data_IF_207595115221
#
_entry.id   IF_207595115221
#
_cell.length_a   1.000
_cell.length_b   1.000
_cell.length_c   1.000
_cell.angle_alpha   90.00
_cell.angle_beta   90.00
_cell.angle_gamma   90.00
#
_symmetry.space_group_name_H-M   'P 1'
#
loop_
_entity.id
_entity.type
_entity.pdbx_description
1 polymer ?
#
# COMPACT_ATOMS: atom_id res chain seq x y z
N UNK A 1 15.58 46.77 29.57
CA UNK A 1 15.11 46.94 27.77
C UNK A 1 15.68 45.61 27.68
N UNK A 2 14.68 44.88 27.61
CA UNK A 2 15.05 43.74 26.46
C UNK A 2 15.04 44.10 24.56
N UNK A 3 15.95 43.03 23.98
CA UNK A 3 15.41 43.54 22.70
C UNK A 3 15.09 41.61 22.46
N UNK A 4 14.19 41.94 21.44
CA UNK A 4 13.43 40.34 20.88
C UNK A 4 14.45 39.59 20.37
N UNK A 5 14.22 38.19 20.30
CA UNK A 5 15.04 37.45 19.54
C UNK A 5 14.06 36.88 18.61
N UNK A 6 13.86 36.96 17.74
CA UNK A 6 13.62 37.09 16.66
C UNK A 6 13.63 34.98 16.03
N UNK A 7 12.58 34.58 16.43
CA UNK A 7 12.80 32.74 15.44
C UNK A 7 13.35 32.62 14.14
N UNK A 8 14.12 32.20 13.53
CA UNK A 8 14.82 32.11 12.23
C UNK A 8 14.64 30.56 12.03
N UNK A 9 13.53 30.14 11.53
CA UNK A 9 13.17 28.35 11.28
C UNK A 9 13.69 27.85 10.70
N UNK A 10 14.49 26.84 11.14
CA UNK A 10 15.77 25.48 10.64
C UNK A 10 14.55 24.84 9.13
N UNK A 11 15.05 25.20 8.08
CA UNK A 11 14.84 25.07 6.66
C UNK A 11 14.03 24.16 6.92
N UNK A 12 12.79 24.19 5.63
CA UNK A 12 11.95 23.26 5.71
C UNK A 12 12.63 23.42 4.25
N UNK A 13 13.15 22.25 3.95
CA UNK A 13 13.34 21.61 2.55
C UNK A 13 12.17 21.16 1.97
N UNK A 14 11.71 21.54 1.13
CA UNK A 14 10.58 21.42 0.54
C UNK A 14 11.02 20.39 -0.32
N UNK A 15 10.89 19.12 -0.03
CA UNK A 15 11.04 18.54 -0.90
C UNK A 15 9.52 18.15 -1.66
N UNK A 16 9.93 18.10 -2.84
CA UNK A 16 9.17 18.21 -4.20
C UNK A 16 8.54 17.13 -4.33
N UNK A 17 7.23 16.46 -3.94
CA UNK A 17 6.81 15.39 -4.39
C UNK A 17 6.99 14.97 -5.91
N UNK A 18 7.30 13.77 -6.31
CA UNK A 18 7.88 13.44 -7.44
C UNK A 18 6.00 13.20 -7.82
N UNK A 19 5.25 14.03 -8.48
CA UNK A 19 3.93 13.90 -8.40
C UNK A 19 3.64 12.82 -9.16
N UNK A 20 4.00 12.18 -10.29
CA UNK A 20 4.25 11.40 -11.13
C UNK A 20 4.11 9.60 -10.68
N UNK A 21 5.11 9.44 -9.76
CA UNK A 21 5.31 8.35 -9.52
C UNK A 21 4.62 7.53 -8.31
N UNK A 22 4.24 9.13 -7.42
CA UNK A 22 3.72 8.74 -5.97
C UNK A 22 2.26 8.33 -5.81
N UNK A 23 1.91 9.32 -7.00
CA UNK A 23 -0.12 9.19 -7.14
C UNK A 23 -0.16 7.70 -7.57
N UNK A 24 0.55 7.17 -8.41
CA UNK A 24 0.58 6.06 -9.27
C UNK A 24 0.53 4.47 -7.90
N UNK A 25 1.71 4.73 -6.57
CA UNK A 25 1.72 3.77 -5.93
C UNK A 25 0.74 4.45 -4.78
N UNK A 26 -0.03 5.21 -4.64
CA UNK A 26 -0.91 5.70 -3.86
C UNK A 26 -2.34 5.08 -4.32
N UNK A 27 -2.54 5.22 -5.53
CA UNK A 27 -3.83 4.53 -6.44
C UNK A 27 -3.94 2.87 -6.38
N UNK A 28 -2.61 2.22 -5.85
CA UNK A 28 -2.41 0.51 -5.77
C UNK A 28 -2.63 0.28 -4.06
N UNK A 29 -3.14 1.05 -3.28
CA UNK A 29 -3.28 0.91 -2.02
C UNK A 29 -4.17 0.75 -1.79
N UNK A 30 -5.35 1.61 -2.43
CA UNK A 30 -6.60 1.54 -2.67
C UNK A 30 -7.42 0.65 -3.69
N UNK A 31 -6.77 -0.04 -4.18
CA UNK A 31 -6.77 -0.92 -4.93
C UNK A 31 -8.16 -2.53 -4.55
N UNK A 32 -9.35 -2.01 -4.54
CA UNK A 32 -9.65 -3.25 -3.50
C UNK A 32 -9.94 -4.62 -4.39
N UNK A 33 -8.99 -5.39 -4.05
CA UNK A 33 -9.18 -6.70 -4.23
C UNK A 33 -9.81 -7.85 -4.10
N UNK A 34 -10.18 -8.70 -4.53
CA UNK A 34 -11.21 -10.12 -4.46
C UNK A 34 -10.72 -11.55 -4.08
N UNK A 35 -10.17 -11.82 -2.95
CA UNK A 35 -9.20 -12.75 -2.04
C UNK A 35 -10.50 -14.17 -2.87
N UNK A 36 -10.18 -14.74 -3.41
CA UNK A 36 -10.73 -16.45 -2.99
C UNK A 36 -10.17 -16.56 -1.75
N UNK A 37 -11.25 -18.14 -1.39
CA UNK A 37 -11.43 -18.55 -0.10
C UNK A 37 -9.97 -18.67 0.37
N UNK A 38 -9.02 -19.30 -0.49
CA UNK A 38 -8.00 -20.04 0.19
C UNK A 38 -7.21 -19.19 0.30
N UNK A 39 -7.01 -17.77 -0.87
CA UNK A 39 -6.14 -16.91 -0.72
C UNK A 39 -5.87 -16.13 0.52
N UNK A 40 -7.85 -15.88 0.90
CA UNK A 40 -8.19 -15.51 2.28
C UNK A 40 -7.59 -15.98 3.48
N UNK A 41 -7.00 -17.88 3.53
CA UNK A 41 -6.96 -18.16 4.64
C UNK A 41 -5.26 -17.80 4.31
N UNK A 42 -4.67 -18.07 3.08
CA UNK A 42 -2.78 -17.33 3.29
C UNK A 42 -2.74 -16.12 3.74
N UNK A 43 -3.71 -15.20 3.45
CA UNK A 43 -3.66 -14.10 4.54
C UNK A 43 -3.97 -13.99 5.71
N UNK A 44 -4.97 -14.92 5.84
CA UNK A 44 -4.87 -14.81 7.79
C UNK A 44 -3.70 -15.91 8.41
N UNK A 45 -3.45 -16.43 7.48
CA UNK A 45 -2.80 -16.98 8.19
C UNK A 45 -1.15 -16.61 8.50
N UNK A 46 -0.70 -15.57 7.32
CA UNK A 46 0.62 -14.47 7.32
C UNK A 46 0.37 -14.04 8.38
N UNK A 47 -0.71 -13.07 8.50
CA UNK A 47 -0.82 -12.12 9.23
C UNK A 47 -1.01 -12.82 10.85
N UNK A 48 -1.46 -13.66 11.10
CA UNK A 48 -1.18 -13.95 12.23
C UNK A 48 0.31 -14.72 12.92
N UNK A 49 1.03 -14.56 11.89
CA UNK A 49 2.48 -15.45 12.23
C UNK A 49 3.11 -14.23 12.20
N UNK A 50 2.76 -12.95 11.44
CA UNK A 50 3.37 -11.46 12.18
C UNK A 50 3.16 -11.18 13.47
N UNK A 51 1.90 -11.43 13.73
CA UNK A 51 1.27 -10.83 14.94
C UNK A 51 1.79 -12.12 16.29
N UNK A 52 1.88 -12.95 16.00
CA UNK A 52 2.68 -14.27 17.14
C UNK A 52 3.99 -13.45 16.89
N UNK A 53 5.04 -13.74 15.95
CA UNK A 53 6.29 -12.92 16.07
C UNK A 53 6.69 -11.69 17.12
N UNK A 54 5.53 -10.25 16.67
CA UNK A 54 6.00 -9.53 17.17
C UNK A 54 5.15 -9.66 18.75
N UNK A 55 4.49 -10.50 19.10
CA UNK A 55 3.58 -10.58 20.24
C UNK A 55 4.27 -11.59 21.06
N UNK A 56 5.39 -12.82 20.72
CA UNK A 56 6.04 -13.48 21.41
C UNK A 56 7.44 -12.38 22.02
N UNK A 57 8.06 -11.24 21.61
CA UNK A 57 8.81 -10.09 22.00
C UNK A 57 8.00 -8.45 22.78
N UNK A 58 6.91 -9.10 23.12
CA UNK A 58 6.34 -8.16 23.66
C UNK A 58 7.06 -7.94 25.81
N UNK A 59 6.96 -9.01 25.83
CA UNK A 59 8.18 -9.14 27.35
C UNK A 59 9.24 -8.82 27.11
N UNK A 60 10.11 -8.41 26.04
CA UNK A 60 11.19 -8.33 25.60
C UNK A 60 11.57 -6.61 25.25
N UNK A 61 11.02 -5.97 25.77
CA UNK A 61 11.24 -4.62 25.65
C UNK A 61 12.30 -3.99 25.56
N UNK A 62 13.24 -4.66 26.55
CA UNK A 62 14.69 -3.90 26.61
C UNK A 62 16.01 -4.77 25.63
N UNK A 63 15.31 -5.60 25.02
CA UNK A 63 16.08 -6.36 24.03
C UNK A 63 16.05 -5.83 22.41
N UNK A 64 16.82 -5.59 21.72
CA UNK A 64 16.81 -5.38 20.56
C UNK A 64 16.66 -6.53 19.52
N UNK A 65 15.40 -6.43 18.51
CA UNK A 65 15.72 -7.44 17.77
C UNK A 65 16.89 -7.91 16.85
N UNK A 66 16.83 -9.23 16.94
CA UNK A 66 17.70 -9.89 16.15
C UNK A 66 17.82 -9.69 14.56
N UNK A 67 18.72 -9.99 14.35
CA UNK A 67 18.69 -9.99 12.37
C UNK A 67 17.75 -10.41 11.82
N UNK A 68 17.95 -12.11 12.84
CA UNK A 68 17.07 -13.13 11.68
C UNK A 68 15.52 -12.82 12.25
N UNK A 69 15.23 -11.93 13.60
CA UNK A 69 13.76 -12.02 13.11
C UNK A 69 13.33 -10.85 12.52
N UNK A 70 14.39 -9.44 12.57
CA UNK A 70 13.79 -8.29 11.38
C UNK A 70 13.54 -9.25 10.50
N UNK A 71 14.23 -9.96 9.77
CA UNK A 71 14.42 -10.97 8.60
C UNK A 71 13.29 -11.73 8.67
N UNK A 72 13.17 -12.34 9.14
CA UNK A 72 11.40 -13.30 9.57
C UNK A 72 10.25 -12.59 9.04
N UNK A 73 10.02 -11.44 10.43
CA UNK A 73 9.08 -9.71 10.10
C UNK A 73 8.98 -9.50 8.29
N UNK A 74 10.03 -9.21 7.94
CA UNK A 74 10.25 -8.82 6.54
C UNK A 74 9.74 -9.90 5.52
N UNK A 75 10.22 -10.81 5.83
CA UNK A 75 9.68 -12.70 4.76
C UNK A 75 8.51 -12.41 5.03
N UNK A 76 7.72 -12.30 5.95
CA UNK A 76 6.21 -12.63 6.33
C UNK A 76 5.77 -11.78 5.69
N UNK A 77 6.08 -10.69 6.03
CA UNK A 77 5.00 -9.29 5.06
C UNK A 77 5.85 -9.34 3.52
N UNK A 78 6.62 -9.40 3.30
CA UNK A 78 6.88 -9.76 1.70
C UNK A 78 5.57 -10.65 0.94
N UNK A 79 5.87 -11.81 1.53
CA UNK A 79 5.06 -12.89 1.17
C UNK A 79 3.29 -12.67 1.43
N UNK A 80 2.79 -11.75 2.46
CA UNK A 80 1.62 -11.67 2.46
C UNK A 80 1.37 -10.21 1.65
N UNK A 81 1.92 -9.47 0.90
CA UNK A 81 2.12 -8.90 0.66
C UNK A 81 2.15 -9.19 -1.65
N UNK A 82 2.83 -10.50 -1.08
CA UNK A 82 3.10 -11.22 -2.50
C UNK A 82 1.40 -11.91 -3.34
N UNK A 83 0.95 -12.31 -1.99
CA UNK A 83 -0.56 -12.95 -1.90
C UNK A 83 -1.74 -12.19 -2.58
N UNK A 84 -1.54 -10.72 -1.47
CA UNK A 84 -2.65 -9.76 -1.70
C UNK A 84 -2.02 -9.16 -3.59
N UNK A 85 -1.20 -9.18 -3.92
CA UNK A 85 -0.83 -8.95 -5.55
C UNK A 85 -1.74 -9.80 -6.19
N UNK A 86 -1.55 -10.84 -6.04
CA UNK A 86 -1.96 -12.27 -6.74
C UNK A 86 -3.54 -12.06 -6.92
N UNK A 87 -4.06 -11.47 -6.03
CA UNK A 87 -5.95 -11.37 -5.66
C UNK A 87 -6.61 -10.42 -7.10
N UNK A 88 -7.65 -11.07 -7.81
CA UNK A 88 -7.60 -9.95 -8.70
C UNK A 88 -8.02 -9.00 -8.00
N UNK A 89 -8.30 -7.79 -9.13
CA UNK A 89 -8.62 -5.83 -8.65
C UNK A 89 -10.72 -6.30 -8.60
N UNK A 90 -10.95 -5.51 -7.87
CA UNK A 90 -12.63 -5.13 -8.03
C UNK A 90 -12.47 -3.74 -8.95
N UNK A 91 -12.79 -4.51 -10.40
CA UNK A 91 -12.95 -3.12 -11.08
C UNK A 91 -14.20 -2.46 -10.90
N UNK A 92 -14.66 -0.98 -10.05
CA UNK A 92 -15.68 -0.53 -9.99
C UNK A 92 -16.29 -0.87 -11.59
N UNK A 93 -17.79 -1.30 -11.21
CA UNK A 93 -18.79 -1.42 -12.35
C UNK A 93 -18.56 -0.07 -12.95
N UNK A 94 -18.91 1.69 -12.58
CA UNK A 94 -18.77 2.48 -12.88
C UNK A 94 -17.83 2.93 -13.73
N UNK A 95 -16.63 2.77 -13.64
CA UNK A 95 -15.48 2.31 -14.79
C UNK A 95 -15.41 1.51 -15.87
N UNK A 96 -16.38 0.41 -15.65
CA UNK A 96 -16.40 -0.22 -16.68
C UNK A 96 -17.29 -0.15 -18.01
N UNK A 97 -18.65 1.09 -17.34
CA UNK A 97 -19.76 1.43 -18.14
C UNK A 97 -18.74 2.68 -18.55
N UNK A 98 -17.84 3.34 -17.90
CA UNK A 98 -17.27 4.40 -18.21
C UNK A 98 -16.09 4.37 -19.63
N UNK A 99 -15.70 2.87 -19.80
CA UNK A 99 -14.37 2.53 -20.67
C UNK A 99 -15.44 1.76 -21.48
N UNK A 100 -16.29 1.09 -21.17
CA UNK A 100 -17.65 0.83 -22.41
C UNK A 100 -18.37 1.92 -23.36
N UNK A 101 -18.78 2.63 -22.49
CA UNK A 101 -19.17 4.41 -23.15
C UNK A 101 -18.14 5.02 -24.26
N UNK A 102 -16.74 5.13 -23.86
CA UNK A 102 -15.49 5.46 -24.32
C UNK A 102 -15.23 4.41 -25.83
N UNK A 103 -15.71 3.19 -25.61
CA UNK A 103 -15.35 2.65 -26.84
C UNK A 103 -16.39 2.49 -27.87
N UNK A 104 -17.97 3.07 -27.30
CA UNK A 104 -19.34 2.89 -28.06
C UNK A 104 -19.25 4.19 -29.02
N UNK A 105 -18.41 5.41 -28.06
CA UNK A 105 -18.57 7.39 -28.74
C UNK A 105 -17.45 7.49 -29.33
N UNK A 106 -16.52 6.41 -29.23
CA UNK A 106 -14.77 6.33 -30.30
C UNK A 106 -15.16 5.31 -31.34
N UNK A 107 -15.98 4.49 -31.20
CA UNK A 107 -16.43 3.75 -32.87
C UNK A 107 -17.67 4.47 -33.50
N UNK A 108 -17.40 5.72 -34.55
CA UNK A 108 -18.17 6.27 -35.19
C UNK A 108 -18.19 5.42 -36.22
N UNK A 109 -19.08 5.12 -37.00
CA UNK A 109 -19.12 4.43 -38.22
C UNK A 109 -18.52 4.93 -39.15
N UNK A 110 -17.48 4.95 -39.75
CA UNK A 110 -17.29 5.43 -41.24
C UNK A 110 -17.65 4.79 -42.32
N UNK A 111 -19.07 4.76 -42.86
CA UNK A 111 -19.27 4.25 -43.53
C UNK A 111 -21.14 4.18 -43.81
N UNK A 112 -21.28 4.74 -45.23
CA UNK A 112 -21.15 5.28 -46.40
C UNK A 112 -22.15 6.32 -46.82
#
# INVERSE_FOLDING_TARGET
>A
MPRAVTHEAFGTSLRQPNTAGERAQDADLFSRRRASRQQGIALEKLAHAVEYLIDSRMFLTQAPYTKSEEEAVKMLMRLNRAVFESCPVIVPLGTRVREWVRQAVGAEPKAA
#
